data_IF_568212888211
#
_entry.id   IF_568212888211
#
_cell.length_a   1.000
_cell.length_b   1.000
_cell.length_c   1.000
_cell.angle_alpha   90.00
_cell.angle_beta   90.00
_cell.angle_gamma   90.00
#
_symmetry.space_group_name_H-M   'P 1'
#
loop_
_entity.id
_entity.type
_entity.pdbx_description
1 polymer ?
#
# COMPACT_ATOMS: atom_id res chain seq x y z
N UNK A 1 -18.68 -17.70 -14.05
CA UNK A 1 -18.37 -16.54 -13.77
C UNK A 1 -15.94 -16.13 -13.49
N UNK A 2 -15.45 -15.71 -13.75
CA UNK A 2 -13.96 -15.24 -13.61
C UNK A 2 -14.06 -15.02 -12.01
N UNK A 3 -13.42 -16.05 -11.12
CA UNK A 3 -12.77 -15.47 -9.89
C UNK A 3 -11.90 -14.23 -10.26
N UNK A 4 -12.41 -13.45 -9.33
CA UNK A 4 -11.46 -12.35 -8.82
C UNK A 4 -10.03 -12.67 -8.56
N UNK A 5 -8.61 -12.50 -8.83
CA UNK A 5 -7.34 -13.41 -8.07
C UNK A 5 -7.22 -12.36 -7.10
N UNK A 6 -6.33 -12.90 -6.69
CA UNK A 6 -6.00 -11.95 -5.42
C UNK A 6 -5.26 -10.85 -5.16
N UNK A 7 -4.28 -10.40 -6.94
CA UNK A 7 -4.01 -9.60 -6.83
C UNK A 7 -5.04 -8.55 -7.26
N UNK A 8 -6.03 -8.75 -8.48
CA UNK A 8 -7.35 -8.01 -8.40
C UNK A 8 -7.90 -7.91 -7.73
N UNK A 9 -8.26 -8.69 -6.54
CA UNK A 9 -8.83 -8.06 -5.44
C UNK A 9 -7.87 -6.62 -4.36
N UNK A 10 -6.18 -7.29 -4.43
CA UNK A 10 -5.70 -6.27 -3.85
C UNK A 10 -6.04 -4.79 -4.87
N UNK A 11 -5.43 -5.00 -5.77
CA UNK A 11 -5.47 -3.77 -6.54
C UNK A 11 -7.42 -2.92 -6.09
N UNK A 12 -8.44 -3.72 -6.47
CA UNK A 12 -10.19 -3.10 -6.31
C UNK A 12 -9.95 -2.88 -4.86
N UNK A 13 -9.36 -3.38 -3.61
CA UNK A 13 -9.03 -2.91 -2.56
C UNK A 13 -8.52 -1.62 -2.29
N UNK A 14 -7.60 -1.38 -2.72
CA UNK A 14 -6.40 0.27 -3.35
C UNK A 14 -7.02 1.08 -3.34
N UNK A 15 -8.16 0.45 -4.85
CA UNK A 15 -8.96 2.01 -5.52
C UNK A 15 -10.41 2.18 -4.66
N UNK A 16 -10.62 1.34 -3.91
CA UNK A 16 -11.79 1.74 -3.04
C UNK A 16 -11.32 2.50 -1.78
N UNK A 17 -9.63 1.72 -1.00
CA UNK A 17 -9.24 2.88 -0.55
C UNK A 17 -9.31 4.64 -0.50
N UNK A 18 -8.54 4.30 -1.72
CA UNK A 18 -8.36 5.86 -2.40
C UNK A 18 -9.24 6.67 -2.78
N UNK A 19 -10.33 6.28 -2.48
CA UNK A 19 -11.72 7.45 -3.02
C UNK A 19 -11.71 6.90 -4.65
N UNK A 20 -11.45 6.11 -5.00
CA UNK A 20 -11.28 5.80 -6.52
C UNK A 20 -10.19 6.85 -7.41
N UNK A 21 -9.51 7.40 -6.45
CA UNK A 21 -8.48 8.12 -7.35
C UNK A 21 -7.38 7.40 -8.11
N UNK A 22 -7.27 7.27 -9.07
CA UNK A 22 -6.28 6.70 -10.17
C UNK A 22 -4.96 6.85 -10.01
N UNK A 23 -4.59 8.37 -9.49
CA UNK A 23 -3.30 8.48 -9.66
C UNK A 23 -2.92 8.04 -8.40
N UNK A 24 -3.73 8.31 -7.32
CA UNK A 24 -3.39 7.54 -6.03
C UNK A 24 -3.25 6.34 -5.92
N UNK A 25 -4.55 5.59 -6.98
CA UNK A 25 -3.96 4.28 -6.83
C UNK A 25 -3.12 3.56 -8.00
N UNK A 26 -2.62 4.37 -8.46
CA UNK A 26 -0.88 4.16 -9.47
C UNK A 26 0.16 3.99 -8.51
N UNK A 27 0.25 4.99 -7.87
CA UNK A 27 1.11 5.08 -6.72
C UNK A 27 0.89 4.21 -5.35
N UNK A 28 0.33 3.77 -4.99
CA UNK A 28 -0.07 2.48 -4.37
C UNK A 28 0.09 1.12 -4.91
N UNK A 29 -0.19 0.56 -5.74
CA UNK A 29 -0.54 -0.45 -6.82
C UNK A 29 1.44 -0.48 -7.50
N UNK A 30 2.29 0.72 -7.41
CA UNK A 30 3.60 0.66 -7.83
C UNK A 30 4.66 0.12 -6.77
N UNK A 31 3.68 0.48 -5.59
CA UNK A 31 4.24 0.25 -4.00
C UNK A 31 4.30 -1.24 -3.65
N UNK A 32 3.01 -1.83 -3.63
CA UNK A 32 3.14 -2.91 -3.52
C UNK A 32 2.60 -4.42 -3.83
N UNK A 33 3.15 -3.61 -5.04
CA UNK A 33 3.45 -5.08 -6.48
C UNK A 33 2.93 -6.41 -6.40
N UNK A 34 1.82 -6.36 -5.77
CA UNK A 34 0.50 -7.15 -5.41
C UNK A 34 1.50 -8.09 -4.34
N UNK A 35 2.12 -8.35 -3.32
CA UNK A 35 2.58 -8.42 -2.08
C UNK A 35 1.62 -8.11 -1.20
N UNK A 36 1.01 -9.08 -0.58
CA UNK A 36 -0.23 -8.86 0.70
C UNK A 36 0.38 -8.09 1.91
N UNK A 37 1.86 -8.48 1.99
CA UNK A 37 2.46 -7.55 3.06
C UNK A 37 2.42 -6.20 2.76
N UNK A 38 3.11 -5.50 1.76
CA UNK A 38 3.30 -4.34 1.05
C UNK A 38 1.95 -3.71 1.07
N UNK A 39 0.82 -4.56 0.94
CA UNK A 39 -0.50 -3.97 0.90
C UNK A 39 -1.13 -3.28 2.15
N UNK A 40 -0.77 -4.53 3.22
CA UNK A 40 -1.38 -4.61 4.72
C UNK A 40 -0.52 -2.97 5.44
N UNK A 41 0.49 -3.32 4.94
CA UNK A 41 1.47 -1.72 5.44
C UNK A 41 0.99 -0.59 4.77
N UNK A 42 0.86 -0.77 3.80
CA UNK A 42 0.64 0.55 3.18
C UNK A 42 -0.64 1.07 3.64
N UNK A 43 -1.91 -0.19 4.19
CA UNK A 43 -3.37 0.35 4.24
C UNK A 43 -3.27 0.60 5.43
N UNK A 44 -2.60 0.36 6.47
CA UNK A 44 -2.22 0.88 7.64
C UNK A 44 -1.22 1.82 8.22
N UNK A 45 -0.58 2.47 6.93
CA UNK A 45 0.34 3.86 6.86
C UNK A 45 -0.72 5.10 6.26
N UNK A 46 -1.27 4.33 5.23
CA UNK A 46 -2.47 5.53 4.67
C UNK A 46 -3.06 5.90 5.79
N UNK A 47 -4.34 5.00 6.35
CA UNK A 47 -4.89 5.24 8.06
C UNK A 47 -4.34 6.26 8.73
N UNK A 48 -3.10 6.30 9.20
CA UNK A 48 -2.47 7.04 9.99
C UNK A 48 -2.16 8.86 9.61
N UNK A 49 -1.50 8.61 7.98
CA UNK A 49 -1.63 9.76 7.64
C UNK A 49 -2.93 10.85 7.38
N UNK A 50 -2.92 11.52 8.52
CA UNK A 50 -4.31 12.23 8.45
C UNK A 50 -3.91 13.89 8.18
N UNK A 51 -2.50 13.79 8.48
CA UNK A 51 -2.01 15.35 7.87
C UNK A 51 -2.52 15.86 6.46
N UNK A 52 -2.49 15.09 5.35
CA UNK A 52 -2.50 15.60 3.98
C UNK A 52 -3.90 15.82 3.58
N UNK A 53 -4.39 16.80 2.70
CA UNK A 53 -5.61 16.88 2.52
C UNK A 53 -6.26 16.24 1.30
N UNK A 54 -5.09 16.29 0.34
CA UNK A 54 -5.26 15.72 -0.97
C UNK A 54 -5.02 13.77 -0.89
N UNK A 55 -5.98 13.27 -1.63
CA UNK A 55 -5.85 11.77 -1.77
C UNK A 55 -4.23 11.60 -2.57
N UNK A 56 -4.01 11.98 -3.23
CA UNK A 56 -2.91 11.50 -4.43
C UNK A 56 -1.34 12.04 -2.67
N UNK A 57 -1.87 13.34 -2.42
CA UNK A 57 -0.45 13.19 -1.29
C UNK A 57 -0.05 12.29 -0.43
N UNK A 58 -1.44 12.50 0.42
CA UNK A 58 -1.79 11.37 1.44
C UNK A 58 -0.92 10.04 0.93
N UNK A 59 -1.50 9.48 0.11
CA UNK A 59 -0.89 8.04 -0.98
C UNK A 59 0.29 8.07 -0.56
N UNK A 60 1.29 9.33 -1.32
CA UNK A 60 2.33 9.23 -2.04
C UNK A 60 3.33 10.10 0.29
N UNK A 61 2.81 10.16 0.78
CA UNK A 61 3.41 10.35 2.13
C UNK A 61 2.90 8.90 2.99
N UNK A 62 1.77 7.95 2.69
CA UNK A 62 1.44 7.02 3.05
C UNK A 62 2.69 5.47 2.44
N UNK A 63 2.98 5.74 1.24
CA UNK A 63 4.28 4.96 0.70
C UNK A 63 5.35 5.36 1.22
N UNK A 64 5.99 6.44 1.50
CA UNK A 64 6.80 6.62 2.35
C UNK A 64 7.28 6.06 3.11
N UNK A 65 6.22 6.24 4.25
CA UNK A 65 6.32 6.17 5.49
C UNK A 65 6.25 4.63 5.46
N UNK A 66 5.52 3.37 4.45
CA UNK A 66 5.56 1.79 4.33
C UNK A 66 6.98 1.72 3.95
N UNK A 67 7.45 2.58 3.27
CA UNK A 67 8.80 1.95 2.77
C UNK A 67 9.53 2.20 3.99
N UNK A 68 9.97 3.13 4.73
CA UNK A 68 10.26 3.08 6.00
C UNK A 68 10.00 1.74 6.83
N UNK A 69 8.78 1.36 7.48
CA UNK A 69 8.39 0.01 7.69
C UNK A 69 8.45 -0.95 7.66
N UNK A 70 8.68 -0.67 5.94
CA UNK A 70 9.16 -2.17 5.13
C UNK A 70 10.58 -2.78 5.75
N UNK A 71 11.72 -1.75 6.63
CA UNK A 71 13.14 -2.25 6.73
C UNK A 71 13.19 -3.10 7.84
N UNK A 72 12.33 -2.68 8.52
CA UNK A 72 11.83 -3.58 9.89
C UNK A 72 11.77 -5.08 9.52
N UNK A 73 11.09 -5.45 8.77
CA UNK A 73 10.79 -6.92 7.79
C UNK A 73 11.62 -7.51 7.29
N UNK A 74 12.43 -6.65 6.67
CA UNK A 74 13.91 -6.78 5.81
C UNK A 74 14.86 -7.29 6.87
N UNK A 75 15.19 -6.55 8.12
CA UNK A 75 16.16 -6.77 8.80
C UNK A 75 15.65 -8.07 9.77
N UNK A 76 14.34 -8.54 10.29
CA UNK A 76 14.15 -9.68 10.37
C UNK A 76 14.69 -11.37 9.65
N UNK A 77 14.64 -10.52 8.40
CA UNK A 77 14.89 -11.64 7.68
C UNK A 77 16.45 -12.08 7.68
N UNK A 78 17.31 -11.03 8.34
CA UNK A 78 19.30 -11.68 8.24
C UNK A 78 19.16 -12.12 9.26
N UNK A 79 18.30 -11.76 11.15
CA UNK A 79 19.00 -13.03 11.74
C UNK A 79 17.77 -14.16 12.17
N UNK A 80 17.35 -14.43 11.13
CA UNK A 80 16.94 -15.92 11.03
C UNK A 80 18.09 -17.16 9.96
N UNK A 81 19.56 -16.21 10.01
CA UNK A 81 20.48 -17.36 9.30
C UNK A 81 21.68 -17.89 10.05
#
# INVERSE_FOLDING_TARGET
>A
MAEITAEEQIRLNLLSTLNYDTAAAKEAIAFVQDSQLKYQLFIQQYSRVTTESEVVARTIKAVQESTEALAIFDTAAEQSS
#
